data_IF_225924207624
#
_entry.id   IF_225924207624
#
_cell.length_a   1.000
_cell.length_b   1.000
_cell.length_c   1.000
_cell.angle_alpha   90.00
_cell.angle_beta   90.00
_cell.angle_gamma   90.00
#
_symmetry.space_group_name_H-M   'P 1'
#
loop_
_entity.id
_entity.type
_entity.pdbx_description
1 polymer ?
#
# COMPACT_ATOMS: atom_id res chain seq x y z
N UNK A 1 -53.86 -77.83 -41.85
CA UNK A 1 -54.42 -76.34 -41.83
C UNK A 1 -54.38 -75.89 -40.35
N UNK A 2 -53.40 -75.19 -39.85
CA UNK A 2 -53.05 -75.40 -38.44
C UNK A 2 -52.95 -73.81 -37.89
N UNK A 3 -53.54 -73.35 -37.51
CA UNK A 3 -53.47 -71.51 -37.00
C UNK A 3 -52.77 -71.27 -35.55
N UNK A 4 -51.60 -70.58 -36.08
CA UNK A 4 -50.52 -69.79 -35.00
C UNK A 4 -50.99 -68.81 -34.32
N UNK A 5 -52.12 -69.15 -33.01
CA UNK A 5 -52.29 -67.71 -32.39
C UNK A 5 -50.61 -67.06 -31.80
N UNK A 6 -50.22 -65.65 -31.83
CA UNK A 6 -49.41 -64.80 -31.41
C UNK A 6 -49.95 -64.02 -30.43
N UNK A 7 -49.49 -64.47 -29.16
CA UNK A 7 -50.26 -63.74 -27.74
C UNK A 7 -48.61 -62.44 -27.77
N UNK A 8 -48.84 -61.07 -27.48
CA UNK A 8 -48.05 -60.69 -27.53
C UNK A 8 -47.92 -59.70 -26.07
N UNK A 9 -47.19 -59.70 -25.06
CA UNK A 9 -46.69 -59.78 -23.73
C UNK A 9 -46.50 -58.38 -23.93
N UNK A 10 -47.04 -57.66 -23.59
CA UNK A 10 -46.83 -56.43 -23.16
C UNK A 10 -46.13 -55.85 -21.72
N UNK A 11 -44.90 -55.47 -22.07
CA UNK A 11 -43.70 -55.18 -21.17
C UNK A 11 -44.10 -53.67 -20.64
N UNK A 12 -44.90 -53.56 -19.31
CA UNK A 12 -44.98 -52.54 -18.43
C UNK A 12 -43.57 -52.15 -18.01
N UNK A 13 -42.91 -51.20 -18.25
CA UNK A 13 -41.63 -50.28 -17.86
C UNK A 13 -42.30 -49.45 -16.69
N UNK A 14 -42.51 -49.71 -15.85
CA UNK A 14 -42.68 -49.00 -14.22
C UNK A 14 -41.46 -48.24 -13.74
N UNK A 15 -41.57 -47.03 -14.18
CA UNK A 15 -40.53 -45.83 -14.07
C UNK A 15 -40.48 -45.30 -12.66
N UNK A 16 -39.63 -46.29 -11.69
CA UNK A 16 -39.41 -45.87 -10.46
C UNK A 16 -38.68 -44.31 -10.30
N UNK A 17 -39.70 -43.31 -10.51
CA UNK A 17 -39.02 -42.31 -9.58
C UNK A 17 -38.01 -42.43 -8.54
N UNK A 18 -36.76 -42.48 -8.62
CA UNK A 18 -36.00 -42.44 -7.12
C UNK A 18 -36.12 -40.86 -6.65
N UNK A 19 -36.24 -40.93 -5.24
CA UNK A 19 -35.85 -39.49 -5.12
C UNK A 19 -34.84 -38.75 -5.49
N UNK A 20 -34.83 -37.24 -6.23
CA UNK A 20 -33.70 -36.95 -6.39
C UNK A 20 -33.00 -36.40 -5.01
N UNK A 21 -32.08 -36.54 -4.65
CA UNK A 21 -31.50 -36.44 -3.55
C UNK A 21 -30.29 -34.91 -4.16
N UNK A 22 -30.92 -33.57 -3.74
CA UNK A 22 -30.49 -33.03 -4.03
C UNK A 22 -28.95 -32.79 -3.41
N UNK A 23 -28.42 -32.43 -4.35
CA UNK A 23 -26.69 -32.56 -4.30
C UNK A 23 -26.35 -31.43 -2.94
N UNK A 24 -25.65 -31.64 -1.97
CA UNK A 24 -25.32 -31.19 -0.63
C UNK A 24 -24.89 -29.62 -1.36
N UNK A 25 -25.83 -28.67 -0.85
CA UNK A 25 -25.13 -27.04 -1.07
C UNK A 25 -24.09 -26.42 -0.37
N UNK A 26 -22.76 -26.86 -1.23
CA UNK A 26 -21.62 -26.35 -0.45
C UNK A 26 -21.73 -25.14 0.55
N UNK A 27 -21.57 -24.79 1.73
CA UNK A 27 -21.04 -23.75 2.02
C UNK A 27 -20.44 -22.70 1.75
N UNK A 28 -20.38 -21.72 0.96
CA UNK A 28 -19.54 -20.67 0.62
C UNK A 28 -19.90 -19.70 1.65
N UNK A 29 -20.25 -19.45 2.72
CA UNK A 29 -20.06 -18.20 3.76
C UNK A 29 -18.84 -17.72 4.45
N UNK A 30 -18.93 -16.61 4.63
CA UNK A 30 -17.87 -16.27 5.06
C UNK A 30 -16.79 -15.51 4.31
N UNK A 31 -15.69 -14.46 4.46
CA UNK A 31 -15.53 -13.69 3.52
C UNK A 31 -14.26 -14.52 2.54
N UNK A 32 -14.18 -13.44 1.27
CA UNK A 32 -13.35 -13.93 -0.18
C UNK A 32 -12.64 -13.08 -0.09
N UNK A 33 -11.87 -13.48 -0.82
CA UNK A 33 -10.50 -12.12 -2.00
C UNK A 33 -11.22 -12.22 -3.23
N UNK A 34 -12.00 -11.60 -3.37
CA UNK A 34 -12.53 -11.30 -5.07
C UNK A 34 -11.42 -11.03 -6.01
N UNK A 35 -10.93 -11.98 -7.19
CA UNK A 35 -9.84 -11.30 -8.50
C UNK A 35 -10.50 -11.37 -9.69
N UNK A 36 -10.97 -10.04 -10.34
CA UNK A 36 -11.74 -10.35 -11.63
C UNK A 36 -10.24 -9.51 -12.55
N UNK A 37 -10.32 -10.27 -13.92
CA UNK A 37 -9.03 -9.90 -14.67
C UNK A 37 -9.68 -8.89 -15.68
N UNK A 38 -9.94 -7.80 -15.96
CA UNK A 38 -10.36 -7.39 -16.66
C UNK A 38 -9.37 -6.50 -17.87
N UNK A 39 -9.32 -7.35 -19.33
CA UNK A 39 -8.80 -6.80 -20.31
C UNK A 39 -7.12 -7.08 -19.68
N UNK A 40 -6.66 -7.90 -18.75
CA UNK A 40 -5.28 -8.40 -18.28
C UNK A 40 -5.06 -7.69 -17.11
N UNK A 41 -6.02 -6.56 -16.29
CA UNK A 41 -5.32 -6.07 -15.40
C UNK A 41 -6.23 -6.59 -14.31
N UNK A 42 -6.08 -6.79 -13.24
CA UNK A 42 -6.55 -7.29 -11.63
C UNK A 42 -7.19 -6.75 -11.13
N UNK A 43 -8.18 -6.73 -11.06
CA UNK A 43 -9.07 -5.86 -9.70
C UNK A 43 -9.53 -6.85 -8.88
N UNK A 44 -9.65 -6.25 -7.52
CA UNK A 44 -9.66 -7.04 -6.22
C UNK A 44 -10.33 -6.31 -5.24
N UNK A 45 -11.85 -7.20 -4.77
CA UNK A 45 -12.69 -6.46 -4.38
C UNK A 45 -12.71 -7.76 -2.84
N UNK A 46 -13.12 -7.29 -1.58
CA UNK A 46 -13.50 -8.11 -0.64
C UNK A 46 -14.91 -8.42 -0.58
N UNK A 47 -15.10 -10.08 -0.87
CA UNK A 47 -16.62 -10.48 -0.56
C UNK A 47 -16.62 -11.13 0.76
N UNK A 48 -18.25 -10.47 1.12
CA UNK A 48 -18.27 -11.34 2.34
C UNK A 48 -19.59 -12.11 1.84
N UNK A 49 -19.94 -13.40 1.77
CA UNK A 49 -20.67 -14.51 1.50
C UNK A 49 -21.76 -15.10 2.50
N UNK A 50 -22.93 -15.23 2.31
CA UNK A 50 -23.93 -16.24 3.22
C UNK A 50 -24.57 -16.31 2.18
N UNK A 51 -24.71 -18.03 2.48
CA UNK A 51 -25.31 -19.37 2.08
C UNK A 51 -26.69 -20.03 2.82
N UNK A 52 -27.97 -19.57 2.51
CA UNK A 52 -29.23 -19.89 3.04
C UNK A 52 -29.95 -21.20 2.29
N UNK A 53 -30.01 -22.45 2.44
CA UNK A 53 -30.97 -23.22 1.10
C UNK A 53 -30.37 -22.97 -0.25
N UNK A 54 -29.59 -23.09 -0.88
CA UNK A 54 -29.03 -22.58 -2.21
C UNK A 54 -28.88 -21.00 -1.90
N UNK A 55 -29.79 -19.88 -1.08
CA UNK A 55 -29.79 -18.40 -2.06
C UNK A 55 -28.62 -17.59 -0.97
N UNK A 56 -27.81 -17.29 -2.44
CA UNK A 56 -26.79 -16.22 -1.76
C UNK A 56 -27.04 -14.82 -1.69
N UNK A 57 -26.74 -14.18 -0.30
CA UNK A 57 -26.35 -12.94 -0.18
C UNK A 57 -25.16 -12.72 0.34
N UNK A 58 -24.83 -11.54 0.86
CA UNK A 58 -23.85 -10.41 1.10
C UNK A 58 -23.65 -9.52 0.64
N UNK A 59 -21.74 -8.72 0.40
CA UNK A 59 -21.36 -7.38 0.23
C UNK A 59 -20.42 -7.86 -0.60
N UNK A 60 -20.26 -7.13 -1.57
CA UNK A 60 -18.43 -7.04 -2.18
C UNK A 60 -18.18 -5.85 -2.16
N UNK A 61 -16.79 -5.41 -1.52
CA UNK A 61 -16.16 -3.92 -1.69
C UNK A 61 -15.05 -3.85 -1.98
N UNK A 62 -14.59 -2.24 -2.51
CA UNK A 62 -13.29 -1.74 -2.49
C UNK A 62 -13.51 -0.11 -1.58
N UNK A 63 -13.65 -0.47 -0.19
CA UNK A 63 -14.18 0.88 0.57
C UNK A 63 -15.64 0.66 1.20
N UNK A 64 -16.22 1.10 0.68
CA UNK A 64 -18.30 0.64 0.64
C UNK A 64 -18.52 -0.58 0.66
N UNK A 65 -19.32 -1.32 1.07
CA UNK A 65 -19.52 -2.69 0.79
C UNK A 65 -20.96 -2.12 -0.21
N UNK A 66 -21.36 -2.89 -1.16
CA UNK A 66 -22.51 -3.24 -2.40
C UNK A 66 -23.18 -4.43 -1.93
N UNK A 67 -24.53 -4.41 -1.09
CA UNK A 67 -24.81 -5.73 -1.17
C UNK A 67 -25.00 -6.42 -2.54
N UNK A 68 -24.83 -7.94 -2.86
CA UNK A 68 -24.86 -8.92 -3.44
C UNK A 68 -25.76 -10.08 -3.36
N UNK A 69 -26.50 -10.59 -4.62
CA UNK A 69 -27.12 -11.50 -4.75
C UNK A 69 -27.06 -12.73 -5.61
N UNK A 70 -27.73 -13.61 -5.43
CA UNK A 70 -26.98 -14.86 -5.93
C UNK A 70 -27.54 -16.47 -5.92
N UNK A 71 -27.41 -17.51 -6.32
CA UNK A 71 -27.67 -18.83 -5.82
C UNK A 71 -26.59 -19.86 -5.99
N UNK A 72 -26.58 -21.09 -5.03
CA UNK A 72 -25.46 -21.95 -5.28
C UNK A 72 -26.16 -23.46 -5.55
N UNK A 73 -25.77 -23.68 -6.42
CA UNK A 73 -26.80 -25.47 -6.87
C UNK A 73 -25.62 -26.45 -7.04
N UNK A 74 -25.00 -26.98 -5.89
CA UNK A 74 -24.09 -27.80 -5.97
C UNK A 74 -22.50 -27.39 -6.04
N UNK A 75 -21.83 -27.86 -7.03
CA UNK A 75 -20.88 -26.60 -7.01
C UNK A 75 -20.72 -25.55 -8.07
N UNK A 76 -21.86 -25.15 -8.97
CA UNK A 76 -22.46 -23.78 -9.20
C UNK A 76 -22.35 -22.83 -8.47
N UNK A 77 -22.29 -21.45 -8.84
CA UNK A 77 -22.51 -20.49 -7.78
C UNK A 77 -22.65 -19.21 -8.92
N UNK A 78 -23.47 -17.95 -8.77
CA UNK A 78 -24.09 -17.45 -9.80
C UNK A 78 -24.40 -16.37 -8.61
N UNK A 79 -24.13 -15.25 -9.05
CA UNK A 79 -24.49 -14.11 -8.26
C UNK A 79 -24.09 -12.44 -9.13
N UNK A 80 -24.34 -11.49 -8.51
CA UNK A 80 -24.72 -10.52 -9.34
C UNK A 80 -24.69 -9.12 -7.99
N UNK A 81 -24.50 -7.92 -8.68
CA UNK A 81 -24.34 -6.54 -7.74
C UNK A 81 -24.64 -5.27 -8.92
N UNK A 82 -25.15 -4.27 -8.43
CA UNK A 82 -25.05 -3.03 -9.30
C UNK A 82 -23.93 -1.90 -8.90
N UNK A 83 -23.38 -1.71 -9.49
CA UNK A 83 -22.79 -0.21 -8.86
C UNK A 83 -23.73 1.11 -9.07
N UNK A 84 -22.76 2.13 -8.00
CA UNK A 84 -23.76 3.09 -7.93
C UNK A 84 -23.75 3.92 -8.97
N UNK A 85 -22.66 3.64 -10.36
CA UNK A 85 -23.05 4.15 -11.72
C UNK A 85 -24.00 3.59 -12.70
N UNK A 86 -24.90 2.84 -12.19
CA UNK A 86 -25.34 1.82 -12.96
C UNK A 86 -25.16 0.26 -13.78
N UNK A 87 -24.02 0.29 -13.89
CA UNK A 87 -23.15 -0.87 -14.26
C UNK A 87 -23.54 -1.94 -13.15
N UNK A 88 -24.19 -3.27 -13.92
CA UNK A 88 -24.33 -4.46 -13.81
C UNK A 88 -23.55 -4.98 -14.09
N UNK A 89 -23.16 -6.05 -12.76
CA UNK A 89 -22.30 -7.02 -12.55
C UNK A 89 -22.52 -8.26 -12.24
N UNK A 90 -22.61 -9.12 -13.14
CA UNK A 90 -23.12 -10.94 -13.37
C UNK A 90 -21.50 -11.86 -13.53
N UNK A 91 -21.83 -12.85 -12.19
CA UNK A 91 -20.61 -13.72 -12.04
C UNK A 91 -21.33 -14.74 -12.43
N UNK A 92 -20.88 -15.57 -13.02
CA UNK A 92 -21.26 -17.25 -13.09
C UNK A 92 -20.09 -18.00 -13.09
N UNK A 93 -19.53 -19.35 -12.17
CA UNK A 93 -18.80 -20.23 -11.89
C UNK A 93 -18.95 -21.20 -11.12
N UNK A 94 -18.02 -21.81 -10.53
CA UNK A 94 -17.89 -23.12 -10.05
C UNK A 94 -17.11 -22.84 -8.80
N UNK A 95 -17.43 -23.95 -8.12
CA UNK A 95 -16.48 -24.52 -6.65
C UNK A 95 -15.17 -25.27 -7.18
N UNK A 96 -14.01 -24.82 -7.18
CA UNK A 96 -12.71 -26.03 -7.66
C UNK A 96 -11.85 -25.83 -6.43
N UNK A 97 -11.53 -27.09 -6.13
CA UNK A 97 -10.24 -27.37 -5.36
C UNK A 97 -10.34 -26.42 -3.74
N UNK A 98 -12.00 -25.94 -3.68
CA UNK A 98 -11.48 -24.71 -2.43
C UNK A 98 -12.21 -23.25 -2.90
N UNK A 99 -11.58 -22.81 -3.96
CA UNK A 99 -11.86 -21.52 -4.75
C UNK A 99 -12.71 -21.63 -5.27
N UNK A 100 -13.34 -20.49 -5.83
CA UNK A 100 -14.20 -19.93 -6.73
C UNK A 100 -13.94 -19.56 -7.99
N UNK A 101 -14.06 -20.26 -9.29
CA UNK A 101 -13.71 -19.73 -10.76
C UNK A 101 -14.70 -19.83 -11.48
N UNK A 102 -14.81 -19.16 -12.21
CA UNK A 102 -15.67 -18.56 -13.91
C UNK A 102 -15.44 -17.44 -14.48
N UNK A 103 -16.89 -16.51 -14.83
CA UNK A 103 -16.71 -15.45 -15.86
C UNK A 103 -17.18 -14.84 -15.40
N UNK A 104 -17.00 -13.16 -15.62
CA UNK A 104 -18.14 -12.11 -15.49
C UNK A 104 -18.16 -11.18 -16.64
N UNK A 105 -19.42 -10.60 -16.22
CA UNK A 105 -19.95 -9.97 -17.34
C UNK A 105 -20.20 -8.66 -16.89
N UNK A 106 -20.20 -7.97 -17.47
CA UNK A 106 -20.44 -6.11 -16.97
C UNK A 106 -20.89 -5.92 -18.04
N UNK A 107 -22.29 -4.40 -17.76
CA UNK A 107 -23.14 -4.14 -18.34
C UNK A 107 -23.65 -2.94 -17.94
N UNK A 108 -23.78 -1.78 -18.81
CA UNK A 108 -24.50 -0.49 -18.44
C UNK A 108 -23.55 1.00 -19.47
N UNK A 109 -24.00 1.81 -18.87
CA UNK A 109 -23.35 3.00 -20.20
C UNK A 109 -22.46 3.49 -18.98
N UNK A 110 -21.43 4.04 -20.15
CA UNK A 110 -21.75 4.35 -21.75
C UNK A 110 -20.79 3.26 -22.16
N UNK A 111 -20.52 1.73 -21.84
CA UNK A 111 -19.54 1.04 -21.91
C UNK A 111 -20.69 0.06 -22.52
N UNK A 112 -21.65 -0.21 -22.91
CA UNK A 112 -22.34 -0.97 -22.88
C UNK A 112 -21.88 -2.55 -22.36
N UNK A 113 -22.04 -4.07 -23.36
CA UNK A 113 -21.86 -5.23 -22.50
C UNK A 113 -20.27 -5.69 -22.90
N UNK A 114 -19.37 -6.14 -21.82
CA UNK A 114 -18.07 -6.41 -21.78
C UNK A 114 -18.51 -7.86 -22.00
N UNK A 115 -16.89 -8.39 -23.06
CA UNK A 115 -16.83 -10.06 -23.19
C UNK A 115 -16.84 -10.54 -21.97
N UNK A 116 -16.60 -11.97 -21.48
CA UNK A 116 -16.73 -12.64 -20.53
C UNK A 116 -15.62 -12.58 -20.03
N UNK A 117 -15.10 -11.88 -18.65
CA UNK A 117 -13.49 -11.47 -18.14
C UNK A 117 -13.60 -12.68 -17.16
N UNK A 118 -12.22 -13.36 -17.03
CA UNK A 118 -12.19 -14.42 -15.70
C UNK A 118 -12.18 -13.76 -14.59
N UNK A 119 -12.60 -14.53 -13.77
CA UNK A 119 -12.07 -14.44 -11.97
C UNK A 119 -11.91 -15.79 -11.42
N UNK A 120 -11.53 -15.53 -9.78
CA UNK A 120 -11.41 -16.54 -9.02
C UNK A 120 -11.84 -15.71 -7.69
N UNK A 121 -11.90 -16.44 -6.71
CA UNK A 121 -11.88 -15.76 -5.32
C UNK A 121 -11.65 -17.41 -4.47
N UNK A 122 -10.54 -16.81 -3.59
CA UNK A 122 -9.81 -17.66 -2.35
C UNK A 122 -10.75 -17.00 -0.92
N UNK A 123 -10.81 -18.00 -0.07
CA UNK A 123 -11.41 -17.38 0.85
C UNK A 123 -10.16 -17.00 2.07
N UNK A 124 -10.73 -15.58 2.09
CA UNK A 124 -9.82 -14.70 3.25
C UNK A 124 -8.75 -16.30 4.29
N UNK A 125 -7.82 -15.54 4.53
CA UNK A 125 -7.05 -16.36 6.26
C UNK A 125 -7.75 -16.08 7.19
N UNK A 126 -7.64 -17.31 7.79
CA UNK A 126 -8.49 -17.30 9.02
C UNK A 126 -7.55 -17.73 10.31
N UNK A 127 -6.70 -18.30 10.01
CA UNK A 127 -5.24 -18.69 10.64
C UNK A 127 -4.27 -17.46 11.33
N UNK A 128 -5.37 -16.19 11.91
CA UNK A 128 -4.69 -15.44 12.77
C UNK A 128 -4.01 -15.96 13.97
N UNK A 129 -2.73 -15.99 14.35
CA UNK A 129 -2.16 -15.50 15.49
C UNK A 129 -2.71 -15.18 16.50
N UNK A 130 -3.14 -16.31 17.92
CA UNK A 130 -3.74 -15.43 19.16
C UNK A 130 -2.92 -14.34 19.55
N UNK A 131 -1.80 -14.11 18.89
CA UNK A 131 -1.21 -12.61 19.86
C UNK A 131 -0.48 -12.18 18.72
N UNK A 132 -0.11 -11.33 18.66
CA UNK A 132 0.99 -10.48 17.78
C UNK A 132 2.98 -11.06 18.19
N UNK A 133 3.12 -11.74 16.77
CA UNK A 133 4.30 -12.26 16.68
C UNK A 133 5.43 -10.89 16.55
N UNK A 134 6.74 -11.23 17.02
CA UNK A 134 7.74 -10.92 16.26
C UNK A 134 8.81 -11.46 15.33
N UNK A 135 8.58 -11.19 13.89
CA UNK A 135 9.76 -12.03 12.18
C UNK A 135 10.61 -11.01 12.51
N UNK A 136 12.08 -12.19 12.93
CA UNK A 136 12.89 -11.72 12.12
C UNK A 136 12.72 -11.89 10.27
N UNK A 137 13.74 -10.91 9.65
CA UNK A 137 13.39 -11.16 8.18
C UNK A 137 14.95 -10.76 8.24
N UNK A 138 15.35 -11.30 7.32
CA UNK A 138 16.78 -11.60 6.33
C UNK A 138 16.79 -11.00 5.02
N UNK A 139 16.68 -9.90 4.69
CA UNK A 139 16.56 -9.70 3.47
C UNK A 139 17.58 -10.57 2.11
N UNK A 140 17.29 -10.81 0.97
CA UNK A 140 18.37 -11.85 0.29
C UNK A 140 18.15 -10.84 -1.21
N UNK A 141 16.65 -10.07 -0.83
CA UNK A 141 16.28 -9.85 -2.43
C UNK A 141 16.43 -8.13 -2.07
N UNK A 142 16.20 -7.16 -2.84
CA UNK A 142 16.02 -5.74 -3.11
C UNK A 142 15.44 -5.55 -4.56
N UNK A 143 14.32 -4.69 -3.94
CA UNK A 143 13.68 -4.66 -5.24
C UNK A 143 13.42 -3.00 -5.85
N UNK A 144 14.06 -2.55 -7.16
CA UNK A 144 13.57 -1.36 -7.67
C UNK A 144 12.99 -0.59 -8.02
N UNK A 145 11.75 -1.31 -7.92
CA UNK A 145 10.12 -1.65 -8.33
C UNK A 145 9.34 -1.86 -7.21
N UNK A 146 8.02 -0.76 -6.87
CA UNK A 146 6.78 -1.06 -6.71
C UNK A 146 6.23 -1.93 -7.73
N UNK A 147 5.19 -2.85 -6.91
CA UNK A 147 4.90 -3.70 -8.08
C UNK A 147 3.92 -4.94 -7.57
N UNK A 148 3.00 -5.34 -8.18
CA UNK A 148 1.55 -6.13 -7.74
C UNK A 148 2.15 -7.27 -8.14
N UNK A 149 3.16 -7.88 -9.29
CA UNK A 149 4.02 -8.88 -9.40
C UNK A 149 4.90 -9.33 -9.03
N UNK A 150 5.65 -8.59 -8.03
CA UNK A 150 6.53 -9.33 -7.03
C UNK A 150 6.34 -10.20 -5.84
N UNK A 151 6.74 -10.76 -5.81
CA UNK A 151 6.19 -12.26 -4.62
C UNK A 151 6.53 -11.44 -3.49
N UNK A 152 5.62 -11.63 -2.78
CA UNK A 152 5.77 -11.39 -1.24
C UNK A 152 6.89 -12.18 -0.68
N UNK A 153 7.98 -11.24 0.35
CA UNK A 153 9.02 -12.35 0.50
C UNK A 153 8.70 -12.27 1.90
N UNK A 154 7.34 -12.03 3.03
CA UNK A 154 7.17 -12.55 4.18
C UNK A 154 5.92 -12.10 3.88
N UNK A 155 4.80 -13.05 5.12
CA UNK A 155 3.51 -12.64 5.23
C UNK A 155 3.24 -12.30 6.59
N UNK A 156 2.83 -11.15 7.53
CA UNK A 156 2.50 -10.65 8.21
C UNK A 156 0.87 -10.24 8.71
N UNK A 157 0.47 -10.38 9.41
CA UNK A 157 -0.79 -10.25 10.49
C UNK A 157 -0.92 -8.82 10.97
N UNK A 158 -1.91 -8.12 10.79
CA UNK A 158 -2.17 -6.66 11.48
C UNK A 158 -2.04 -6.99 13.11
N UNK A 159 -0.84 -6.11 13.84
CA UNK A 159 -0.17 -6.49 14.68
C UNK A 159 1.26 -6.94 15.13
N UNK A 160 1.60 -7.60 14.08
CA UNK A 160 2.74 -8.56 14.05
C UNK A 160 3.93 -7.07 14.21
N UNK A 161 5.01 -7.51 14.59
CA UNK A 161 6.24 -6.66 14.52
C UNK A 161 7.43 -7.42 13.52
N UNK A 162 7.86 -6.46 12.48
CA UNK A 162 9.28 -7.59 11.78
C UNK A 162 10.04 -6.62 12.16
N UNK A 163 11.46 -6.97 12.49
CA UNK A 163 13.22 -7.05 12.29
C UNK A 163 13.22 -6.95 11.31
N UNK A 164 13.99 -6.47 10.53
CA UNK A 164 14.54 -6.38 9.27
C UNK A 164 15.95 -4.88 9.00
N UNK A 165 16.12 -5.22 7.86
CA UNK A 165 17.10 -4.03 7.93
C UNK A 165 17.00 -3.69 5.97
N UNK A 166 17.69 -2.52 5.83
CA UNK A 166 17.33 -1.76 4.24
C UNK A 166 18.97 -1.66 3.77
N UNK A 167 19.65 -1.84 2.23
CA UNK A 167 20.28 -1.23 1.87
C UNK A 167 20.39 0.55 1.68
N UNK A 168 21.80 1.17 1.28
CA UNK A 168 21.40 2.83 1.06
C UNK A 168 20.64 3.04 -0.70
N UNK A 169 20.24 4.35 -1.18
CA UNK A 169 20.01 3.87 -2.05
C UNK A 169 20.50 4.06 -3.21
N UNK A 170 22.15 3.63 -2.97
CA UNK A 170 23.07 2.82 -3.69
C UNK A 170 23.25 1.73 -4.17
N UNK A 171 22.40 1.09 -2.95
CA UNK A 171 22.05 -0.38 -2.90
C UNK A 171 23.60 -1.09 -2.19
N UNK A 172 23.98 -0.75 -1.12
CA UNK A 172 25.12 -1.04 -0.31
C UNK A 172 24.60 -1.06 1.10
N UNK A 173 25.15 -2.88 1.51
CA UNK A 173 24.43 -3.39 2.66
C UNK A 173 25.42 -2.75 3.98
N UNK A 174 25.08 -3.01 5.20
CA UNK A 174 25.79 -2.38 6.11
C UNK A 174 27.70 -2.93 6.36
N UNK A 175 27.77 -3.94 5.69
CA UNK A 175 29.34 -4.37 5.21
C UNK A 175 29.25 -3.30 4.51
N UNK A 176 29.34 -2.30 3.70
CA UNK A 176 29.99 -1.55 3.00
C UNK A 176 30.08 -2.60 1.16
N UNK A 177 29.07 -3.66 1.55
CA UNK A 177 28.84 -4.26 -0.21
C UNK A 177 28.11 -4.03 -0.95
N UNK A 178 27.85 -3.98 -1.70
CA UNK A 178 26.96 -3.86 -3.17
C UNK A 178 25.92 -5.21 -3.49
N UNK A 179 24.73 -4.98 -3.10
CA UNK A 179 23.49 -5.85 -2.73
C UNK A 179 22.59 -5.47 -4.24
N UNK A 180 22.65 -4.56 -4.69
CA UNK A 180 21.62 -4.33 -5.82
C UNK A 180 22.72 -3.14 -6.72
N UNK A 181 21.86 -2.72 -7.41
CA UNK A 181 21.84 -1.22 -8.64
C UNK A 181 21.82 -0.35 -7.55
N UNK A 182 22.08 0.76 -8.01
CA UNK A 182 21.41 1.99 -7.14
C UNK A 182 20.13 2.34 -7.77
N UNK A 183 19.75 3.32 -7.57
CA UNK A 183 18.67 3.71 -7.42
C UNK A 183 17.22 3.48 -6.73
N UNK A 184 17.45 3.45 -5.12
CA UNK A 184 16.72 3.16 -4.06
C UNK A 184 16.10 1.94 -3.83
N UNK A 185 16.93 0.55 -3.75
CA UNK A 185 16.35 -0.49 -4.15
C UNK A 185 15.71 -0.60 -2.27
N UNK A 186 14.68 -1.45 -2.46
CA UNK A 186 13.44 -1.22 -1.24
C UNK A 186 13.73 -2.75 -0.56
N UNK A 187 13.83 -3.13 0.60
CA UNK A 187 13.41 -4.30 1.33
C UNK A 187 11.49 -4.50 1.47
N UNK A 188 11.60 -6.35 1.12
CA UNK A 188 10.00 -6.01 0.96
C UNK A 188 9.60 -6.74 -0.76
N UNK A 189 8.02 -7.09 -1.15
CA UNK A 189 7.23 -6.72 -0.33
C UNK A 189 6.87 -7.56 0.61
N UNK A 190 6.17 -6.51 2.00
CA UNK A 190 5.49 -7.71 2.69
C UNK A 190 3.68 -7.77 2.73
N UNK A 191 3.49 -8.84 2.96
CA UNK A 191 1.81 -9.25 2.09
C UNK A 191 1.13 -8.53 3.54
N UNK A 192 0.23 -8.03 3.84
CA UNK A 192 -0.14 -7.84 5.02
C UNK A 192 -1.94 -8.70 4.97
N UNK A 193 -2.01 -9.61 5.85
CA UNK A 193 -3.13 -10.50 5.48
C UNK A 193 -4.53 -9.66 5.78
N UNK A 194 -5.21 -10.09 4.98
CA UNK A 194 -6.49 -9.17 5.08
C UNK A 194 -6.73 -8.15 4.69
N UNK A 195 -5.50 -7.41 4.12
CA UNK A 195 -5.72 -6.07 3.68
C UNK A 195 -5.93 -6.26 2.25
N UNK A 196 -6.99 -5.38 1.67
CA UNK A 196 -7.91 -5.42 0.53
C UNK A 196 -7.61 -3.69 0.07
N UNK A 197 -8.29 -3.97 -1.33
CA UNK A 197 -8.10 -2.18 -2.14
C UNK A 197 -9.27 -1.56 -1.47
N UNK A 198 -9.21 -0.34 -0.93
CA UNK A 198 -9.88 0.51 0.26
C UNK A 198 -9.78 0.47 1.74
N UNK A 199 -8.91 -0.37 2.05
CA UNK A 199 -8.57 0.05 3.60
C UNK A 199 -7.37 1.11 3.45
N UNK A 200 -6.61 1.13 4.73
CA UNK A 200 -6.07 2.09 5.43
C UNK A 200 -5.24 1.26 5.55
N UNK A 201 -3.52 1.34 5.42
CA UNK A 201 -2.45 0.44 6.60
C UNK A 201 -1.86 1.70 6.84
N UNK A 202 -1.37 1.01 8.38
CA UNK A 202 -0.51 1.81 9.02
C UNK A 202 0.32 1.43 9.18
N UNK A 203 1.88 1.87 9.16
CA UNK A 203 2.81 1.91 9.52
C UNK A 203 3.24 2.20 10.54
N UNK A 204 4.05 1.51 11.74
CA UNK A 204 4.38 2.41 12.82
C UNK A 204 5.61 2.04 12.95
N UNK A 205 6.69 3.05 12.55
CA UNK A 205 7.81 3.02 12.78
C UNK A 205 8.42 2.82 14.24
N UNK A 206 8.70 1.35 14.58
CA UNK A 206 8.94 1.19 16.02
C UNK A 206 10.69 1.65 16.26
N UNK A 207 11.71 1.47 15.36
CA UNK A 207 12.95 1.55 15.77
C UNK A 207 13.73 1.65 14.47
N UNK A 208 14.22 2.56 14.59
CA UNK A 208 15.37 2.82 13.07
C UNK A 208 16.87 3.14 13.98
N UNK A 209 18.02 2.14 13.61
CA UNK A 209 19.04 2.03 14.13
C UNK A 209 20.16 2.11 12.76
N UNK A 210 21.37 2.82 12.65
CA UNK A 210 22.05 3.14 12.14
C UNK A 210 23.12 2.04 12.13
N UNK A 211 23.46 1.40 11.40
CA UNK A 211 24.21 -0.17 11.27
C UNK A 211 25.83 -0.30 10.39
N UNK A 212 26.15 1.20 9.91
CA UNK A 212 26.67 1.17 9.41
C UNK A 212 27.89 2.38 9.79
N UNK A 213 29.22 2.66 10.04
CA UNK A 213 29.88 3.64 10.40
C UNK A 213 30.12 5.07 9.50
N UNK A 214 29.38 4.96 7.97
CA UNK A 214 29.61 6.16 7.04
C UNK A 214 28.13 5.83 6.33
N UNK A 215 28.17 7.20 5.76
CA UNK A 215 27.32 7.64 4.61
C UNK A 215 27.93 7.96 3.61
N UNK A 216 26.96 8.73 2.49
CA UNK A 216 27.26 8.83 1.37
C UNK A 216 26.14 10.59 1.53
N UNK A 217 26.95 11.71 0.86
CA UNK A 217 25.45 12.87 0.27
C UNK A 217 26.23 13.11 -1.21
N UNK A 218 26.16 14.12 -1.61
CA UNK A 218 25.80 14.89 -2.92
C UNK A 218 26.92 16.42 -2.59
N UNK A 219 27.15 17.11 -3.33
CA UNK A 219 27.89 18.17 -2.96
C UNK A 219 27.30 19.40 -3.82
N UNK A 220 26.68 19.14 -5.04
CA UNK A 220 25.69 19.59 -5.70
C UNK A 220 24.46 20.20 -5.32
N UNK A 221 23.49 21.11 -5.76
CA UNK A 221 21.90 21.49 -5.62
C UNK A 221 21.05 21.33 -6.16
N UNK A 222 20.01 20.69 -6.40
CA UNK A 222 18.85 20.35 -7.51
C UNK A 222 18.48 21.69 -7.76
N UNK A 223 18.21 21.47 -9.12
CA UNK A 223 17.71 23.01 -9.66
C UNK A 223 16.66 23.44 -9.06
N UNK A 224 15.55 22.40 -8.88
CA UNK A 224 14.53 23.52 -8.08
C UNK A 224 14.74 23.96 -7.24
N UNK A 225 15.92 23.97 -6.48
CA UNK A 225 15.88 24.85 -5.38
C UNK A 225 16.59 26.21 -5.16
N UNK A 226 17.24 25.87 -7.04
CA UNK A 226 17.85 27.72 -6.89
C UNK A 226 17.89 28.29 -8.27
N UNK A 227 18.19 29.72 -8.30
CA UNK A 227 17.34 30.35 -9.72
C UNK A 227 18.67 29.76 -10.91
N UNK A 228 18.25 30.36 -11.55
CA UNK A 228 18.87 29.97 -12.88
C UNK A 228 19.76 31.27 -13.47
N UNK A 229 20.07 32.36 -12.77
CA UNK A 229 21.14 33.30 -12.20
C UNK A 229 22.55 32.84 -11.28
N UNK A 230 21.75 31.87 -10.01
CA UNK A 230 23.10 31.60 -9.18
C UNK A 230 23.03 30.28 -10.02
N UNK A 231 22.55 29.67 -10.66
CA UNK A 231 23.31 28.01 -11.41
C UNK A 231 24.08 28.76 -12.62
N UNK A 232 24.36 29.92 -13.00
CA UNK A 232 24.94 30.23 -14.22
C UNK A 232 26.38 31.19 -13.44
N UNK A 233 25.90 31.26 -12.28
CA UNK A 233 27.57 32.17 -11.80
C UNK A 233 28.50 30.74 -11.24
N UNK A 234 27.36 29.40 -10.85
CA UNK A 234 28.41 28.75 -10.33
C UNK A 234 28.14 27.14 -10.59
N UNK A 235 29.51 26.42 -10.68
CA UNK A 235 29.92 25.07 -11.30
C UNK A 235 28.97 24.27 -9.74
N UNK A 236 28.16 23.70 -10.19
CA UNK A 236 26.97 23.16 -9.35
C UNK A 236 26.93 21.00 -10.25
N UNK A 237 27.83 20.66 -9.99
CA UNK A 237 28.41 19.30 -9.91
C UNK A 237 27.61 18.03 -8.88
N UNK A 238 27.87 17.35 -9.25
CA UNK A 238 27.42 16.20 -7.64
C UNK A 238 28.32 15.19 -7.85
N UNK A 239 29.28 15.46 -6.57
CA UNK A 239 30.18 14.60 -6.18
C UNK A 239 29.65 13.90 -5.51
N UNK A 240 30.17 12.79 -5.08
CA UNK A 240 30.20 11.73 -3.92
C UNK A 240 30.69 12.37 -2.70
N UNK A 241 30.39 12.74 -1.11
CA UNK A 241 30.38 13.63 -0.23
C UNK A 241 30.73 12.06 0.51
N UNK A 242 32.13 11.60 1.10
CA UNK A 242 31.83 10.79 2.27
C UNK A 242 31.74 11.12 3.85
N UNK A 243 31.06 10.87 4.55
CA UNK A 243 30.92 10.84 6.16
C UNK A 243 31.10 9.52 7.11
N UNK A 244 31.74 10.38 7.84
CA UNK A 244 31.66 8.78 9.86
C UNK A 244 30.90 9.36 10.55
N UNK A 245 29.86 8.49 10.71
CA UNK A 245 28.64 8.01 11.63
C UNK A 245 29.35 7.30 12.58
N UNK A 246 29.55 8.38 14.12
CA UNK A 246 29.32 7.62 15.22
C UNK A 246 28.35 6.94 15.42
N UNK A 247 28.61 5.64 15.75
CA UNK A 247 27.68 5.13 16.20
C UNK A 247 27.39 4.70 17.23
N UNK A 248 27.74 5.62 18.47
CA UNK A 248 28.01 5.63 20.28
C UNK A 248 27.18 6.86 20.18
N UNK A 249 27.55 7.79 19.66
CA UNK A 249 27.43 9.33 20.25
C UNK A 249 26.51 9.87 19.22
N UNK A 250 25.69 9.36 18.23
CA UNK A 250 24.98 9.67 17.28
C UNK A 250 25.24 11.00 16.51
N UNK A 251 26.54 11.24 15.82
CA UNK A 251 27.35 12.17 15.01
C UNK A 251 27.71 12.01 13.88
N UNK A 252 27.36 12.73 13.00
CA UNK A 252 28.10 12.59 11.99
C UNK A 252 29.05 13.92 11.38
N UNK A 253 29.95 13.29 10.74
CA UNK A 253 30.48 14.33 10.26
C UNK A 253 31.49 14.08 8.90
N UNK A 254 32.13 14.70 8.61
CA UNK A 254 32.69 14.70 6.79
C UNK A 254 33.68 14.27 6.86
N UNK A 255 33.89 12.90 6.19
CA UNK A 255 35.27 12.13 6.08
C UNK A 255 36.61 12.68 6.10
N UNK A 256 36.12 14.14 5.13
CA UNK A 256 37.46 14.81 4.38
C UNK A 256 36.92 16.14 4.43
N UNK A 257 37.06 16.58 5.60
CA UNK A 257 36.73 18.31 5.47
C UNK A 257 37.71 19.32 5.12
N UNK A 258 37.21 20.79 4.70
CA UNK A 258 37.35 21.86 4.15
C UNK A 258 38.48 21.89 5.53
N UNK A 259 39.54 23.14 5.33
CA UNK A 259 39.61 24.28 6.68
C UNK A 259 38.53 24.29 6.86
N UNK A 260 37.39 24.76 6.19
CA UNK A 260 35.83 26.09 6.50
C UNK A 260 35.11 25.07 7.12
N UNK A 261 35.33 23.78 6.80
CA UNK A 261 33.79 22.89 7.49
C UNK A 261 34.48 21.94 8.55
N UNK A 262 35.88 22.12 8.86
CA UNK A 262 36.36 21.23 9.62
C UNK A 262 36.03 21.03 10.93
N UNK A 263 34.98 21.89 11.21
CA UNK A 263 34.09 21.92 13.06
C UNK A 263 32.64 21.76 12.83
N UNK A 264 32.25 20.97 11.08
CA UNK A 264 31.16 20.49 11.00
C UNK A 264 30.61 19.11 11.58
N UNK A 265 30.19 19.53 12.42
CA UNK A 265 29.43 17.84 12.66
C UNK A 265 27.77 17.79 13.64
N UNK A 266 27.22 17.33 13.17
CA UNK A 266 25.59 16.94 13.33
C UNK A 266 25.11 15.71 13.72
N UNK A 267 23.96 16.52 14.73
CA UNK A 267 23.39 14.92 15.13
C UNK A 267 22.80 13.98 14.19
N UNK A 268 22.72 13.07 14.36
CA UNK A 268 22.05 11.84 13.18
C UNK A 268 20.62 11.90 13.85
N UNK A 269 19.72 11.62 12.83
CA UNK A 269 18.23 11.67 13.06
C UNK A 269 17.89 10.25 12.33
N UNK A 270 18.28 9.26 12.38
CA UNK A 270 17.73 8.37 11.89
C UNK A 270 16.24 8.17 10.90
N UNK A 271 15.92 8.14 9.82
CA UNK A 271 14.86 8.48 8.76
C UNK A 271 14.40 7.35 7.73
N UNK A 272 13.61 7.04 7.33
CA UNK A 272 13.24 6.35 6.02
C UNK A 272 12.86 6.92 5.23
N UNK A 273 13.49 7.70 4.07
CA UNK A 273 12.99 8.01 2.90
C UNK A 273 12.11 7.51 1.98
N UNK A 274 11.79 6.01 2.25
CA UNK A 274 10.92 5.58 1.47
C UNK A 274 10.29 4.44 2.27
N UNK A 275 8.67 4.39 2.09
CA UNK A 275 7.76 3.86 2.85
C UNK A 275 6.52 3.39 2.00
N UNK A 276 6.12 2.41 1.26
CA UNK A 276 5.00 2.25 -0.14
C UNK A 276 4.49 1.41 0.22
N UNK A 277 3.38 1.37 -0.42
CA UNK A 277 3.05 -0.08 -1.23
C UNK A 277 2.71 -0.03 -2.72
N UNK A 278 1.91 -1.42 -3.40
CA UNK A 278 2.19 -1.48 -4.58
C UNK A 278 1.17 -0.84 -5.18
N UNK A 279 1.13 -0.62 -6.29
CA UNK A 279 0.17 0.17 -7.08
C UNK A 279 -1.04 -0.05 -7.27
N UNK A 280 -2.04 0.21 -6.89
CA UNK A 280 -3.55 -0.23 -7.05
C UNK A 280 -4.07 -0.51 -8.62
N UNK A 281 -5.31 -1.39 -9.14
CA UNK A 281 -6.45 -0.60 -9.97
C UNK A 281 -5.10 -0.82 -11.65
N UNK A 282 -4.44 -1.95 -11.69
CA UNK A 282 -3.85 -2.52 -13.06
C UNK A 282 -2.95 -1.09 -12.89
N UNK A 283 -2.37 -0.31 -12.41
CA UNK A 283 -1.27 0.62 -12.18
C UNK A 283 -0.15 -0.29 -12.63
N UNK A 284 0.80 0.49 -13.44
CA UNK A 284 1.80 0.25 -14.00
C UNK A 284 3.00 0.23 -12.73
N UNK A 285 4.25 -1.06 -12.63
CA UNK A 285 5.06 -1.14 -11.39
C UNK A 285 5.78 0.69 -11.60
N UNK A 286 5.99 1.07 -10.73
CA UNK A 286 6.72 2.02 -10.11
C UNK A 286 7.73 1.88 -9.83
N UNK A 287 9.17 2.84 -10.43
CA UNK A 287 10.34 3.36 -9.68
C UNK A 287 10.69 3.52 -8.34
N UNK A 288 11.65 2.88 -7.65
CA UNK A 288 11.27 2.90 -6.00
C UNK A 288 11.63 4.41 -5.68
N UNK A 289 12.83 5.17 -6.64
CA UNK A 289 12.85 6.53 -7.03
C UNK A 289 11.23 7.42 -6.71
N UNK A 290 10.47 7.20 -7.22
CA UNK A 290 9.26 7.75 -7.43
C UNK A 290 8.32 7.50 -6.19
N UNK A 291 7.52 8.66 -5.86
CA UNK A 291 6.25 9.18 -4.38
C UNK A 291 5.31 9.70 -5.39
N UNK A 292 3.98 9.56 -4.56
CA UNK A 292 2.50 9.47 -4.57
C UNK A 292 2.11 9.07 -3.96
N UNK A 293 0.94 8.59 -4.38
CA UNK A 293 -0.77 8.19 -3.90
C UNK A 293 -0.28 7.30 -2.96
N UNK A 294 0.62 5.99 -3.22
CA UNK A 294 1.60 4.88 -2.62
C UNK A 294 2.24 5.18 -1.76
N UNK A 295 2.67 6.28 -1.80
CA UNK A 295 3.86 6.31 -0.54
C UNK A 295 5.01 6.49 -1.93
N UNK A 296 6.08 5.84 -1.23
CA UNK A 296 7.03 6.15 -2.19
C UNK A 296 8.15 6.23 -1.85
N UNK A 297 9.21 7.08 -2.50
CA UNK A 297 10.10 7.93 -1.94
C UNK A 297 9.97 9.42 -1.87
N UNK A 298 9.57 9.46 -0.72
CA UNK A 298 8.99 10.71 0.10
C UNK A 298 9.72 11.77 0.96
N UNK A 299 10.80 10.85 1.56
CA UNK A 299 11.77 11.99 1.57
C UNK A 299 11.87 13.43 2.54
N UNK A 300 11.04 12.50 3.86
CA UNK A 300 10.12 13.22 5.17
C UNK A 300 10.94 12.68 5.56
N UNK A 301 11.72 14.02 6.51
CA UNK A 301 12.37 13.54 7.57
C UNK A 301 11.83 13.83 9.23
N UNK A 302 10.48 13.68 9.08
CA UNK A 302 9.57 13.38 10.16
C UNK A 302 9.08 11.83 10.05
N UNK A 303 9.72 10.57 9.30
CA UNK A 303 8.72 9.32 9.02
C UNK A 303 10.58 8.54 9.80
N UNK A 304 10.46 9.34 11.47
CA UNK A 304 11.41 8.55 12.11
C UNK A 304 10.97 7.59 13.06
N UNK A 305 11.76 7.08 13.88
CA UNK A 305 11.00 6.11 14.95
C UNK A 305 10.02 7.08 16.34
N UNK A 306 8.65 6.18 16.53
CA UNK A 306 7.93 6.49 16.63
C UNK A 306 6.83 7.63 16.19
N UNK A 307 6.97 7.44 14.50
CA UNK A 307 6.04 7.90 13.97
C UNK A 307 5.33 6.71 13.73
N UNK A 308 4.17 7.33 12.84
CA UNK A 308 3.15 6.45 11.91
C UNK A 308 2.37 6.89 10.51
N UNK A 309 3.09 5.89 9.20
CA UNK A 309 2.90 6.19 8.39
C UNK A 309 1.30 5.85 7.79
N UNK A 310 0.73 6.30 7.12
CA UNK A 310 -0.86 5.60 6.55
C UNK A 310 -0.85 6.04 4.87
N UNK A 311 -1.30 4.66 4.80
CA UNK A 311 -0.90 4.37 3.24
C UNK A 311 -2.48 3.60 2.52
N UNK A 312 -2.69 4.38 1.58
CA UNK A 312 -3.84 3.36 0.89
C UNK A 312 -3.55 2.28 0.67
N UNK A 313 -4.43 1.19 0.84
CA UNK A 313 -4.09 -0.13 0.13
C UNK A 313 -4.83 -0.24 -1.55
N UNK A 314 -3.97 -0.36 -2.14
CA UNK A 314 -4.43 -0.45 -3.62
C UNK A 314 -4.38 -2.02 -4.22
N UNK A 315 -3.86 -3.19 -3.80
CA UNK A 315 -4.23 -4.42 -3.76
C UNK A 315 -4.11 -5.28 -2.54
N UNK A 316 -4.25 -6.23 -2.90
CA UNK A 316 -4.76 -7.77 -1.86
C UNK A 316 -3.04 -7.91 -1.27
N UNK A 317 -2.84 -7.59 0.09
CA UNK A 317 -2.25 -7.65 0.97
C UNK A 317 -1.30 -6.68 1.13
N UNK A 318 -2.21 -5.04 0.42
CA UNK A 318 -0.81 -4.09 0.50
C UNK A 318 0.27 -4.12 -0.11
N UNK A 319 1.27 -4.93 0.03
CA UNK A 319 2.03 -5.36 -0.83
C UNK A 319 3.10 -4.39 -0.60
N UNK A 320 3.54 -4.35 1.23
CA UNK A 320 4.32 -2.79 2.03
C UNK A 320 6.08 -3.17 1.69
N UNK A 321 6.52 -1.94 0.96
CA UNK A 321 7.99 -1.80 1.26
C UNK A 321 8.51 -0.69 1.98
N UNK A 322 10.02 -0.93 2.54
CA UNK A 322 10.08 0.12 2.97
C UNK A 322 12.19 0.18 2.91
N UNK A 323 12.29 1.25 3.19
CA UNK A 323 13.99 1.32 2.82
C UNK A 323 14.60 2.67 2.70
N UNK A 324 15.57 3.16 2.02
CA UNK A 324 16.03 4.90 1.93
C UNK A 324 16.40 4.83 3.39
N UNK A 325 17.23 4.53 3.67
CA UNK A 325 17.92 5.17 5.25
C UNK A 325 18.13 6.05 4.71
N UNK A 326 18.29 7.25 5.80
CA UNK A 326 19.16 8.22 6.17
C UNK A 326 19.43 8.71 7.26
N UNK A 327 20.72 8.79 7.73
CA UNK A 327 21.21 8.84 9.02
C UNK A 327 20.82 10.93 9.53
N UNK A 328 20.42 11.44 8.88
CA UNK A 328 19.49 12.84 8.83
C UNK A 328 19.84 13.36 6.84
N UNK A 329 18.51 14.06 7.37
CA UNK A 329 18.21 14.94 5.97
C UNK A 329 17.62 16.15 6.49
N UNK A 330 18.15 17.53 5.20
CA UNK A 330 17.25 18.80 5.67
C UNK A 330 16.45 18.50 4.96
N UNK A 331 15.66 20.20 5.20
CA UNK A 331 14.17 19.93 4.60
C UNK A 331 14.74 20.17 3.13
N UNK A 332 13.73 19.63 2.13
CA UNK A 332 13.35 19.62 0.55
C UNK A 332 15.01 18.93 -0.11
N UNK A 333 15.75 17.82 0.83
CA UNK A 333 16.67 17.10 0.47
C UNK A 333 17.89 17.97 -0.70
N UNK A 334 17.87 19.42 -0.75
CA UNK A 334 18.70 20.18 -1.84
C UNK A 334 19.53 19.62 -2.32
N UNK A 335 20.17 19.14 -2.00
CA UNK A 335 21.53 18.29 -3.01
C UNK A 335 21.43 17.06 -3.08
N UNK A 336 20.53 16.63 -3.41
CA UNK A 336 19.75 15.58 -4.69
C UNK A 336 20.08 14.26 -3.73
N UNK A 337 21.04 13.80 -2.32
CA UNK A 337 20.98 12.40 -1.58
C UNK A 337 21.17 13.37 0.19
N UNK A 338 20.50 12.64 0.87
CA UNK A 338 20.70 12.83 2.37
C UNK A 338 22.20 12.25 2.73
N UNK A 339 21.82 11.92 3.79
CA UNK A 339 22.97 11.25 4.40
C UNK A 339 23.01 9.77 4.14
N UNK A 340 22.65 9.35 2.94
CA UNK A 340 22.56 7.87 2.47
C UNK A 340 23.29 6.72 3.34
N UNK A 341 22.91 5.57 3.88
CA UNK A 341 23.37 4.71 4.70
C UNK A 341 22.51 3.30 4.84
N UNK A 342 22.53 2.62 5.21
CA UNK A 342 21.54 1.21 5.18
C UNK A 342 21.16 1.38 6.99
N UNK A 343 20.12 0.41 7.26
CA UNK A 343 19.88 1.15 8.95
C UNK A 343 18.47 -0.62 9.21
N UNK A 344 19.11 -0.40 10.44
CA UNK A 344 18.41 -1.65 10.99
C UNK A 344 16.75 -1.11 11.36
N UNK A 345 15.90 -1.41 10.63
CA UNK A 345 14.27 -0.90 10.58
C UNK A 345 13.60 -2.43 11.38
N UNK A 346 12.88 -1.76 12.35
CA UNK A 346 11.55 -2.99 13.14
C UNK A 346 10.58 -1.81 13.21
N UNK A 347 9.27 -2.27 12.21
CA UNK A 347 8.35 -1.88 12.16
C UNK A 347 6.87 -2.76 12.76
N UNK A 348 5.82 -2.16 12.54
CA UNK A 348 4.75 -3.23 12.96
C UNK A 348 4.00 -2.46 12.17
N UNK A 349 2.46 -3.14 11.87
CA UNK A 349 1.50 -2.88 11.02
C UNK A 349 0.28 -2.69 11.41
N UNK A 350 -0.98 -2.00 11.48
CA UNK A 350 -2.02 -1.98 11.49
C UNK A 350 -3.23 -1.73 10.54
N UNK A 351 -4.45 -2.40 10.71
CA UNK A 351 -5.16 -2.19 9.24
C UNK A 351 -6.83 -1.66 9.34
N UNK A 352 -7.40 -0.28 8.91
CA UNK A 352 -8.59 -0.26 9.23
C UNK A 352 -9.08 -0.15 7.74
N UNK A 353 -10.19 -0.93 7.99
CA UNK A 353 -11.13 -1.90 7.35
C UNK A 353 -11.86 -0.45 6.36
N UNK A 354 -12.09 -0.74 5.15
CA UNK A 354 -13.40 0.49 4.47
C UNK A 354 -13.01 2.09 4.59
N UNK A 355 -11.60 2.45 4.77
CA UNK A 355 -10.98 3.97 5.01
C UNK A 355 -9.95 3.84 3.94
N UNK A 356 -10.22 5.04 2.72
CA UNK A 356 -8.88 5.27 1.92
C UNK A 356 -9.12 6.79 2.04
N UNK A 357 -7.78 6.71 1.19
CA UNK A 357 -6.88 8.19 1.68
C UNK A 357 -6.45 8.73 0.42
N UNK A 358 -6.24 9.66 -0.20
CA UNK A 358 -5.87 10.17 -1.34
C UNK A 358 -4.10 10.11 -1.59
N UNK A 359 -3.50 10.45 -0.53
CA UNK A 359 -2.14 10.75 -0.31
C UNK A 359 -1.56 9.85 0.69
N UNK A 360 -0.42 9.74 1.11
CA UNK A 360 0.13 9.19 2.73
C UNK A 360 -0.45 10.40 3.51
N UNK A 361 -0.64 10.01 4.36
CA UNK A 361 -0.28 10.73 5.85
C UNK A 361 0.98 10.25 6.92
N UNK A 362 1.42 11.34 7.81
CA UNK A 362 2.21 10.97 8.60
C UNK A 362 1.76 11.36 9.83
N UNK A 363 2.22 10.43 11.24
CA UNK A 363 1.83 11.58 12.54
C UNK A 363 2.68 10.71 13.55
N UNK A 364 2.91 11.40 14.37
CA UNK A 364 3.85 11.41 15.70
C UNK A 364 3.41 11.59 16.97
N UNK A 365 3.64 11.62 18.25
CA UNK A 365 2.98 12.23 18.94
C UNK A 365 2.78 13.73 19.35
N UNK A 366 3.35 14.86 18.29
CA UNK A 366 3.06 16.40 18.68
C UNK A 366 1.93 16.75 17.28
N UNK A 367 2.34 15.57 16.19
CA UNK A 367 1.43 16.49 14.62
C UNK A 367 0.85 15.56 13.90
N UNK A 368 -0.01 15.91 13.23
CA UNK A 368 -0.68 15.35 12.23
C UNK A 368 -0.06 16.03 10.97
N UNK A 369 -0.07 14.98 10.03
CA UNK A 369 0.87 15.51 8.85
C UNK A 369 0.53 14.91 7.85
N UNK A 370 -0.67 15.75 6.91
CA UNK A 370 -0.97 15.07 5.45
C UNK A 370 0.30 15.43 4.42
N UNK A 371 0.43 14.83 3.55
CA UNK A 371 1.22 15.12 2.61
C UNK A 371 0.92 15.69 0.97
N UNK A 372 1.42 15.76 0.61
CA UNK A 372 1.70 16.48 -0.95
C UNK A 372 2.51 16.02 -2.06
N UNK A 373 2.40 15.36 -2.89
CA UNK A 373 3.45 14.60 -4.03
C UNK A 373 2.93 15.35 -5.03
N UNK A 374 3.10 16.07 -5.71
CA UNK A 374 3.14 16.55 -7.17
C UNK A 374 4.30 16.92 -7.92
N UNK A 375 4.47 17.31 -9.17
CA UNK A 375 4.76 17.70 -10.20
C UNK A 375 5.52 18.99 -10.08
N UNK A 376 4.85 20.28 -9.01
CA UNK A 376 5.20 21.14 -8.90
C UNK A 376 5.31 21.18 -7.08
N UNK A 377 5.84 22.48 -6.43
CA UNK A 377 5.13 22.56 -5.00
C UNK A 377 3.98 22.98 -5.25
N UNK A 378 3.61 23.78 -5.61
CA UNK A 378 1.96 24.56 -6.00
C UNK A 378 1.28 23.38 -5.91
N UNK A 379 1.27 22.60 -6.73
CA UNK A 379 0.71 20.93 -6.67
C UNK A 379 0.47 20.23 -5.40
N UNK A 380 1.29 20.09 -4.71
CA UNK A 380 2.21 19.42 -3.50
C UNK A 380 1.23 20.25 -2.56
N UNK A 381 1.30 21.53 -2.53
CA UNK A 381 0.77 22.38 -1.34
C UNK A 381 -0.90 22.18 -1.64
N UNK A 382 -1.65 22.59 -2.91
CA UNK A 382 -2.76 22.13 -2.60
C UNK A 382 -3.41 20.64 -2.14
N UNK A 383 -2.88 20.13 -2.97
CA UNK A 383 -2.86 18.38 -2.19
C UNK A 383 -2.53 18.10 -1.13
N UNK A 384 -1.27 18.69 -0.16
CA UNK A 384 -1.06 18.40 1.33
C UNK A 384 -2.69 19.04 1.79
N UNK A 385 -2.77 20.44 1.61
CA UNK A 385 -3.66 21.25 2.10
C UNK A 385 -5.12 20.54 2.28
N UNK A 386 -5.44 19.86 1.10
CA UNK A 386 -6.81 19.01 1.10
C UNK A 386 -6.87 17.39 1.70
N UNK A 387 -5.60 16.86 1.89
CA UNK A 387 -5.41 16.20 2.22
C UNK A 387 -5.65 15.99 3.47
N UNK A 388 -5.15 17.29 4.47
CA UNK A 388 -4.92 17.72 5.89
C UNK A 388 -6.53 17.70 5.93
N UNK A 389 -7.43 18.77 5.51
CA UNK A 389 -8.88 19.34 5.19
C UNK A 389 -9.71 17.90 5.45
N UNK A 390 -9.61 16.95 4.51
CA UNK A 390 -10.00 15.73 4.84
C UNK A 390 -10.18 14.96 5.90
N UNK A 391 -8.88 15.04 6.42
CA UNK A 391 -7.80 14.06 7.61
C UNK A 391 -9.13 14.88 8.44
N UNK A 392 -9.03 15.93 8.89
CA UNK A 392 -9.72 16.98 10.37
C UNK A 392 -11.39 16.59 9.96
N UNK A 393 -12.24 16.59 9.22
CA UNK A 393 -13.30 16.61 8.59
C UNK A 393 -13.87 14.99 8.87
N UNK A 394 -12.99 13.96 8.37
CA UNK A 394 -13.46 12.17 8.82
C UNK A 394 -13.03 11.73 9.92
N UNK A 395 -12.03 11.94 11.03
CA UNK A 395 -11.49 11.37 11.59
C UNK A 395 -12.03 12.17 13.24
N UNK A 396 -11.59 13.72 12.73
CA UNK A 396 -12.11 14.97 13.81
C UNK A 396 -13.60 15.35 14.03
N UNK A 397 -14.40 15.14 12.96
CA UNK A 397 -15.67 15.65 12.76
C UNK A 397 -15.74 17.40 12.58
N UNK A 398 -14.85 17.88 12.35
CA UNK A 398 -15.12 19.25 11.87
C UNK A 398 -15.37 19.97 10.78
N UNK A 399 -16.17 20.33 10.60
CA UNK A 399 -17.17 21.27 9.34
C UNK A 399 -16.35 21.90 8.86
N UNK A 400 -16.55 22.16 7.30
CA UNK A 400 -15.13 22.65 6.20
C UNK A 400 -15.16 24.27 6.87
N UNK A 401 -16.17 24.96 7.72
CA UNK A 401 -15.81 26.47 8.33
C UNK A 401 -14.89 25.79 9.39
N UNK A 402 -15.35 25.13 10.05
CA UNK A 402 -14.12 24.88 11.36
C UNK A 402 -12.70 24.57 11.15
N UNK A 403 -13.11 23.80 10.20
CA UNK A 403 -11.38 23.24 9.30
C UNK A 403 -10.81 24.79 8.61
N UNK A 404 -11.53 25.29 8.01
CA UNK A 404 -10.96 26.77 7.52
C UNK A 404 -10.58 27.46 8.70
N UNK A 405 -11.36 27.87 9.70
CA UNK A 405 -10.82 28.21 11.02
C UNK A 405 -9.61 28.07 11.74
N UNK A 406 -9.55 26.46 11.89
CA UNK A 406 -8.43 25.69 12.79
C UNK A 406 -6.99 25.89 11.36
N UNK A 407 -7.10 25.61 10.72
CA UNK A 407 -5.73 25.94 9.32
C UNK A 407 -5.80 26.86 9.32
N UNK A 408 -6.22 28.26 9.02
CA UNK A 408 -6.08 29.15 9.21
C UNK A 408 -5.30 29.86 10.18
N UNK A 409 -5.12 29.57 11.39
CA UNK A 409 -4.08 30.12 12.17
C UNK A 409 -2.94 28.99 12.59
N UNK A 410 -3.89 27.93 12.60
CA UNK A 410 -2.43 26.87 13.15
C UNK A 410 -1.85 25.65 12.48
N UNK A 411 -1.93 26.29 11.04
CA UNK A 411 -1.59 25.31 9.77
C UNK A 411 -0.01 25.73 10.29
N UNK A 412 1.26 24.37 9.98
CA UNK A 412 2.43 24.68 9.37
C UNK A 412 2.65 23.80 8.32
N UNK A 413 3.87 24.48 7.04
CA UNK A 413 4.04 23.84 6.01
C UNK A 413 5.52 23.11 6.18
N UNK A 414 6.25 22.36 5.68
CA UNK A 414 7.25 21.84 5.28
C UNK A 414 7.61 21.57 3.55
N UNK A 415 8.72 21.51 3.23
CA UNK A 415 8.91 20.92 2.12
C UNK A 415 9.89 19.64 2.29
N UNK A 416 9.40 18.55 2.18
CA UNK A 416 9.87 17.02 2.39
C UNK A 416 11.19 16.71 1.38
N UNK A 417 10.51 16.81 -0.18
CA UNK A 417 11.50 17.45 -0.75
C UNK A 417 11.75 17.65 -2.12
N UNK A 418 12.26 18.26 -3.05
CA UNK A 418 12.72 18.61 -4.39
C UNK A 418 13.40 18.28 -5.24
N UNK A 419 14.18 16.72 -4.54
CA UNK A 419 15.43 16.56 -5.39
C UNK A 419 14.60 15.56 -6.68
N UNK A 420 14.07 14.63 -6.43
CA UNK A 420 13.15 14.08 -7.50
C UNK A 420 12.55 14.49 -8.01
N UNK A 421 11.36 13.51 -8.67
CA UNK A 421 10.13 13.47 -9.68
C UNK A 421 9.43 14.58 -9.44
N UNK A 422 9.09 13.88 -8.00
CA UNK A 422 7.85 14.76 -7.38
C UNK A 422 8.40 15.89 -6.33
N UNK A 423 7.90 17.06 -6.17
CA UNK A 423 8.42 17.95 -5.42
C UNK A 423 6.85 17.68 -4.42
N UNK A 424 7.86 17.21 -2.74
CA UNK A 424 6.86 16.88 -1.65
C UNK A 424 6.32 18.17 -0.86
N UNK A 425 5.38 18.61 -0.57
CA UNK A 425 4.71 19.13 0.60
C UNK A 425 4.18 18.63 1.56
N UNK A 426 4.26 19.15 2.60
CA UNK A 426 3.41 18.60 4.20
C UNK A 426 3.09 20.17 4.79
N UNK A 427 1.49 19.16 4.99
CA UNK A 427 0.53 20.42 5.83
C UNK A 427 0.40 19.64 7.20
N UNK A 428 0.77 20.35 8.05
CA UNK A 428 1.18 19.39 9.83
C UNK A 428 0.03 20.66 10.48
N UNK A 429 -0.49 20.15 11.29
CA UNK A 429 -1.02 20.32 12.90
C UNK A 429 -0.76 20.04 14.09
N UNK A 430 -0.23 20.78 14.79
CA UNK A 430 -0.01 20.04 16.57
C UNK A 430 -1.34 19.47 16.71
N UNK A 431 -1.15 18.52 17.20
CA UNK A 431 -1.91 17.89 17.76
C UNK A 431 -3.01 18.50 19.57
N UNK A 432 -2.34 19.35 19.82
CA UNK A 432 -2.79 20.04 20.77
C UNK A 432 -4.08 21.41 20.61
N UNK A 433 -4.42 21.22 19.37
CA UNK A 433 -4.86 22.64 18.66
C UNK A 433 -6.23 21.40 18.63
N UNK A 434 -6.57 19.92 18.38
CA UNK A 434 -7.11 19.64 17.39
C UNK A 434 -8.09 19.17 18.67
N UNK A 435 -9.59 18.69 17.93
CA UNK A 435 -10.87 18.35 19.40
C UNK A 435 -10.43 16.65 19.55
N UNK A 436 -11.16 16.18 20.64
CA UNK A 436 -11.50 14.68 20.14
C UNK A 436 -11.10 14.19 19.13
N UNK A 437 -10.36 12.79 18.36
CA UNK A 437 -11.27 11.89 17.13
C UNK A 437 -12.28 11.78 17.57
N UNK A 438 -12.67 11.41 16.51
CA UNK A 438 -14.56 10.65 16.39
C UNK A 438 -13.85 9.02 16.50
N UNK A 439 -15.20 8.96 18.04
CA UNK A 439 -15.20 7.56 17.95
C UNK A 439 -15.25 6.67 16.76
#
# INVERSE_FOLDING_TARGET
MSLRVFARLGLVCLLVAGPLFAAPVTDLSGEWELMITVFGNSLAYRMDLKVDAGKLTGSVSRGKPTPITGTVQGDRVRFEWKDPDGTQNVFDGRVEKGELAGTASFSGEPYGATPPMPWRARRSATDKPAAPRTLDFEPKEFHRLFSATIEPVLRIWPGDTVRTWTVDAGGVDPQGKSRSMGGNPQTGPFYVEGAMPGDLLAVHVKKLRLNRPSAISDDGLVSRAITTDWAAEHKNEFNDIAWSLDLQTGMAKLSKPTERLAYLSVPTRPMLGCVAVAPGFGGAPRQTTDSGRIGGNMDFNEIVEGSTVYLAVGQPGALLYVGDGHAIQGDGELNGNALETSMDVEFSVDLVRAKSIGYPRVENAEYIMAMGLGGSLDEAFKEATSSLLSWLESDYGLTGPETAMLVGVAVEYEVSEVADRNAGIVAKIPKKYLPKPKD
#
